data_IF_006823500244
#
_entry.id   IF_006823500244
#
_cell.length_a   1.000
_cell.length_b   1.000
_cell.length_c   1.000
_cell.angle_alpha   90.00
_cell.angle_beta   90.00
_cell.angle_gamma   90.00
#
_symmetry.space_group_name_H-M   'P 1'
#
loop_
_entity.id
_entity.type
_entity.pdbx_description
1 polymer ?
#
# COMPACT_ATOMS: atom_id res chain seq x y z
N UNK A 1 -0.63 25.83 5.20
CA UNK A 1 -0.89 24.34 6.36
C UNK A 1 -2.25 24.46 7.27
N UNK A 2 -2.64 25.46 7.35
CA UNK A 2 -4.22 24.94 7.38
C UNK A 2 -4.86 24.46 6.61
N UNK A 3 -4.92 24.28 5.50
CA UNK A 3 -5.74 23.59 4.47
C UNK A 3 -5.42 22.25 4.42
N UNK A 4 -4.34 21.71 4.65
CA UNK A 4 -3.65 20.70 5.11
C UNK A 4 -4.05 19.84 6.44
N UNK A 5 -3.76 20.44 7.43
CA UNK A 5 -4.54 20.30 8.60
C UNK A 5 -6.23 20.02 8.50
N UNK A 6 -7.01 21.18 8.32
CA UNK A 6 -8.19 20.94 8.03
C UNK A 6 -8.87 19.38 7.11
N UNK A 7 -8.01 19.02 5.93
CA UNK A 7 -8.19 17.77 4.87
C UNK A 7 -7.58 16.83 5.94
N UNK A 8 -6.72 16.79 6.69
CA UNK A 8 -6.02 15.61 7.56
C UNK A 8 -7.40 15.15 8.69
N UNK A 9 -8.04 16.09 9.01
CA UNK A 9 -9.51 16.49 10.09
C UNK A 9 -10.13 15.70 9.49
N UNK A 10 -11.13 15.76 8.17
CA UNK A 10 -12.08 15.93 7.23
C UNK A 10 -12.20 13.95 6.77
N UNK A 11 -10.52 13.74 6.32
CA UNK A 11 -10.67 12.83 5.94
C UNK A 11 -10.18 11.62 6.88
N UNK A 12 -9.25 11.49 7.81
CA UNK A 12 -8.63 10.97 9.16
C UNK A 12 -10.04 10.69 9.98
N UNK A 13 -10.57 11.21 10.52
CA UNK A 13 -12.09 11.13 11.61
C UNK A 13 -12.53 10.18 10.74
N UNK A 14 -13.28 9.86 9.65
CA UNK A 14 -14.32 8.91 9.52
C UNK A 14 -13.62 7.69 9.25
N UNK A 15 -12.53 7.83 8.76
CA UNK A 15 -11.56 6.81 8.77
C UNK A 15 -11.44 5.58 9.80
N UNK A 16 -10.67 6.50 11.55
CA UNK A 16 -10.57 6.28 12.24
C UNK A 16 -11.88 5.83 12.96
N UNK A 17 -13.00 6.42 12.93
CA UNK A 17 -14.46 6.07 13.66
C UNK A 17 -14.89 4.94 12.81
N UNK A 18 -14.64 4.12 11.48
CA UNK A 18 -14.98 3.05 10.70
C UNK A 18 -13.71 2.24 11.47
N UNK A 19 -12.35 2.45 11.71
CA UNK A 19 -11.74 1.34 12.37
C UNK A 19 -12.07 1.08 13.85
N UNK A 20 -12.25 1.95 14.28
CA UNK A 20 -13.14 1.76 15.82
C UNK A 20 -14.17 0.73 16.09
N UNK A 21 -15.17 1.37 14.92
CA UNK A 21 -16.31 0.45 15.15
C UNK A 21 -16.19 -1.11 14.17
N UNK A 22 -15.62 -1.38 13.61
CA UNK A 22 -14.72 -2.44 13.14
C UNK A 22 -14.39 -3.39 13.97
N UNK A 23 -13.27 -2.75 14.69
CA UNK A 23 -12.95 -3.57 15.67
C UNK A 23 -14.07 -3.91 16.60
N UNK A 24 -14.93 -2.96 17.36
CA UNK A 24 -15.83 -2.98 18.15
C UNK A 24 -17.33 -4.32 17.45
N UNK A 25 -17.51 -4.12 16.74
CA UNK A 25 -18.25 -4.91 15.80
C UNK A 25 -17.92 -6.48 15.81
N UNK A 26 -16.73 -6.20 15.41
CA UNK A 26 -16.50 -8.14 14.46
C UNK A 26 -15.85 -9.21 15.49
N UNK A 27 -15.41 -8.58 16.72
CA UNK A 27 -14.81 -9.43 17.93
C UNK A 27 -13.07 -9.95 16.87
N UNK A 28 -13.41 -11.32 17.29
CA UNK A 28 -12.22 -11.90 16.96
C UNK A 28 -11.77 -12.05 14.91
N UNK A 29 -12.48 -11.71 14.64
CA UNK A 29 -12.63 -11.58 13.19
C UNK A 29 -12.30 -10.08 12.50
N UNK A 30 -12.00 -9.54 13.59
CA UNK A 30 -11.70 -7.59 13.36
C UNK A 30 -10.77 -7.63 12.09
N UNK A 31 -9.58 -8.10 12.28
CA UNK A 31 -8.74 -8.18 11.28
C UNK A 31 -8.69 -8.37 9.78
N UNK A 32 -9.66 -9.23 8.95
CA UNK A 32 -10.46 -9.59 8.19
C UNK A 32 -11.43 -8.80 7.71
N UNK A 33 -11.86 -7.98 8.44
CA UNK A 33 -12.50 -6.87 8.01
C UNK A 33 -11.73 -5.52 7.97
N UNK A 34 -10.74 -5.09 9.02
CA UNK A 34 -9.83 -4.34 8.94
C UNK A 34 -8.66 -4.45 7.28
N UNK A 35 -8.54 -5.41 7.25
CA UNK A 35 -7.65 -5.56 5.71
C UNK A 35 -8.20 -5.01 4.95
N UNK A 36 -9.72 -5.49 4.80
CA UNK A 36 -10.54 -4.98 3.69
C UNK A 36 -10.74 -3.94 3.48
N UNK A 37 -11.12 -2.95 4.61
CA UNK A 37 -11.93 -2.20 5.01
C UNK A 37 -10.16 -0.69 4.42
N UNK A 38 -9.06 -1.39 4.79
CA UNK A 38 -8.18 -1.15 4.37
C UNK A 38 -7.79 -0.92 2.70
N UNK A 39 -8.10 -2.22 2.37
CA UNK A 39 -7.87 -2.21 0.66
C UNK A 39 -8.82 -0.95 0.33
N UNK A 40 -9.88 -1.59 0.89
CA UNK A 40 -11.09 -0.17 -0.01
C UNK A 40 -10.12 1.20 -0.04
N UNK A 41 -9.52 1.61 1.49
CA UNK A 41 -9.38 2.89 1.63
C UNK A 41 -8.30 3.27 0.89
N UNK A 42 -7.14 2.32 0.81
CA UNK A 42 -5.85 2.48 -0.23
C UNK A 42 -6.48 2.51 -1.88
N UNK A 43 -7.34 2.02 -2.45
CA UNK A 43 -7.97 1.85 -3.89
C UNK A 43 -8.48 3.52 -4.04
N UNK A 44 -9.19 3.87 -3.12
CA UNK A 44 -10.01 4.85 -2.77
C UNK A 44 -9.49 6.30 -2.79
N UNK A 45 -8.12 6.23 -1.54
CA UNK A 45 -7.22 7.30 -2.26
C UNK A 45 -6.41 7.88 -2.89
N UNK A 46 -5.63 6.18 -4.13
CA UNK A 46 -5.00 6.20 -5.11
C UNK A 46 -6.11 6.85 -6.37
N UNK A 47 -7.33 7.22 -6.22
CA UNK A 47 -8.10 7.10 -7.44
C UNK A 47 -8.73 8.68 -6.87
N UNK A 48 -8.83 9.32 -5.67
CA UNK A 48 -9.21 10.45 -5.53
C UNK A 48 -8.41 12.04 -5.04
N UNK A 49 -7.08 11.03 -4.72
CA UNK A 49 -5.88 11.92 -4.25
C UNK A 49 -5.48 12.86 -5.89
N UNK A 50 -5.07 12.06 -6.91
CA UNK A 50 -4.85 12.70 -8.29
C UNK A 50 -6.24 13.72 -8.52
N UNK A 51 -6.72 12.88 -8.42
CA UNK A 51 -8.71 14.23 -9.09
C UNK A 51 -8.91 15.29 -8.29
N UNK A 52 -9.10 15.10 -7.26
CA UNK A 52 -9.41 15.93 -5.85
C UNK A 52 -8.88 16.69 -5.26
N UNK A 53 -7.55 16.33 -4.36
CA UNK A 53 -6.93 16.61 -3.53
C UNK A 53 -5.78 17.33 -4.67
N UNK A 54 -4.87 16.78 -5.36
CA UNK A 54 -4.01 17.33 -6.35
C UNK A 54 -4.57 18.56 -6.88
N UNK A 55 -5.45 19.21 -7.19
CA UNK A 55 -5.89 20.77 -7.73
C UNK A 55 -6.16 21.64 -6.74
N UNK A 56 -6.54 20.70 -5.34
CA UNK A 56 -6.70 21.81 -4.28
C UNK A 56 -5.25 22.41 -3.80
N UNK A 57 -4.92 22.02 -3.89
CA UNK A 57 -2.89 22.37 -3.46
C UNK A 57 -2.51 22.96 -4.05
N UNK A 58 -2.55 22.59 -5.46
CA UNK A 58 -1.49 22.78 -6.80
C UNK A 58 -2.33 23.31 -7.57
N UNK A 59 -1.71 24.42 -8.78
CA UNK A 59 -1.88 25.31 -9.24
C UNK A 59 -1.33 24.61 -10.67
N UNK A 60 -2.28 23.23 -11.28
CA UNK A 60 -2.21 22.86 -12.69
C UNK A 60 -2.39 23.71 -13.71
N UNK A 61 -0.92 23.73 -14.81
CA UNK A 61 -1.37 25.13 -15.85
C UNK A 61 -1.06 23.62 -17.31
N UNK A 62 -2.15 23.88 -18.22
CA UNK A 62 -1.61 23.45 -19.10
C UNK A 62 -0.26 23.47 -20.23
N UNK A 63 0.69 22.53 -20.17
CA UNK A 63 1.74 23.04 -21.36
C UNK A 63 1.58 23.46 -22.45
N UNK A 64 2.25 24.62 -22.52
CA UNK A 64 2.33 25.31 -23.67
C UNK A 64 3.05 24.25 -24.98
N UNK A 65 2.14 24.85 -26.05
CA UNK A 65 2.64 24.24 -27.62
C UNK A 65 4.31 24.54 -27.57
N UNK A 66 5.04 23.47 -27.60
CA UNK A 66 6.32 23.30 -28.17
C UNK A 66 7.01 22.09 -28.31
N UNK A 67 8.42 22.16 -29.02
CA UNK A 67 8.96 20.87 -28.77
C UNK A 67 8.91 20.08 -27.65
N UNK A 68 8.91 20.09 -26.49
CA UNK A 68 8.80 19.30 -25.29
C UNK A 68 7.58 18.89 -25.53
N UNK A 69 6.14 19.44 -25.64
CA UNK A 69 4.69 18.80 -25.68
C UNK A 69 5.40 17.80 -26.89
N UNK A 70 5.11 17.84 -28.29
CA UNK A 70 5.21 17.19 -29.22
C UNK A 70 6.45 16.03 -28.99
N UNK A 71 7.24 16.10 -27.98
CA UNK A 71 8.25 14.76 -27.45
C UNK A 71 7.41 13.93 -27.13
N UNK A 72 6.99 14.24 -25.78
CA UNK A 72 6.53 13.38 -24.99
C UNK A 72 4.46 13.03 -25.52
N UNK A 73 3.94 13.81 -26.39
CA UNK A 73 2.99 13.21 -27.39
C UNK A 73 3.91 12.12 -28.12
N UNK A 74 4.62 12.06 -28.69
CA UNK A 74 5.26 11.33 -29.69
C UNK A 74 5.83 9.95 -28.78
N UNK A 75 6.38 9.92 -27.50
CA UNK A 75 6.99 9.27 -26.28
C UNK A 75 5.18 8.38 -25.87
N UNK A 76 4.64 9.11 -25.33
CA UNK A 76 3.16 8.65 -25.38
C UNK A 76 2.44 7.71 -26.38
N UNK A 77 2.62 7.79 -27.53
CA UNK A 77 2.18 7.27 -28.74
C UNK A 77 3.01 5.80 -28.80
N UNK A 78 4.37 6.20 -28.98
CA UNK A 78 4.91 4.92 -29.04
C UNK A 78 5.06 4.05 -27.71
N UNK A 79 4.32 4.42 -26.85
CA UNK A 79 3.86 3.28 -25.73
C UNK A 79 2.76 2.91 -25.08
N UNK A 80 1.66 3.72 -26.35
CA UNK A 80 -0.08 3.18 -26.21
C UNK A 80 -0.38 3.99 -25.10
N UNK A 81 0.34 4.99 -24.64
CA UNK A 81 -0.28 5.07 -23.15
C UNK A 81 -1.78 6.29 -23.39
N UNK A 82 -2.57 6.15 -22.62
CA UNK A 82 -3.67 6.85 -23.17
C UNK A 82 -3.44 8.36 -22.43
N UNK A 83 -2.64 9.12 -22.71
CA UNK A 83 -2.13 10.44 -22.21
C UNK A 83 -3.80 11.64 -22.81
N UNK A 84 -4.18 12.07 -22.28
CA UNK A 84 -5.28 13.08 -22.46
C UNK A 84 -4.65 14.62 -22.75
N UNK A 85 -4.06 14.71 -20.93
CA UNK A 85 -3.39 16.31 -21.01
C UNK A 85 -2.15 16.16 -20.59
N UNK A 86 -1.28 17.60 -20.59
CA UNK A 86 0.25 17.64 -20.14
C UNK A 86 -0.25 19.08 -18.87
N UNK A 87 0.35 18.39 -17.95
CA UNK A 87 0.22 19.81 -17.03
C UNK A 87 1.71 20.41 -16.76
N UNK A 88 1.72 21.45 -16.60
CA UNK A 88 2.71 21.92 -15.22
C UNK A 88 2.85 22.41 -14.10
N UNK A 89 3.55 21.65 -13.10
CA UNK A 89 2.80 22.27 -11.60
C UNK A 89 3.83 23.25 -10.98
N UNK A 90 3.75 24.31 -10.38
CA UNK A 90 4.30 25.19 -9.67
C UNK A 90 5.87 24.46 -8.52
N UNK A 91 6.45 23.91 -8.51
CA UNK A 91 7.19 22.72 -8.13
C UNK A 91 8.36 23.99 -6.97
N UNK A 92 8.53 25.46 -8.33
CA UNK A 92 9.71 25.96 -7.52
C UNK A 92 9.22 26.58 -5.53
N UNK A 93 7.88 26.91 -5.64
CA UNK A 93 7.40 27.47 -4.49
C UNK A 93 7.73 26.23 -3.24
N UNK A 94 8.15 25.03 -3.76
CA UNK A 94 7.81 24.49 -2.41
C UNK A 94 8.87 23.48 -2.16
N UNK A 95 9.59 23.07 -2.82
CA UNK A 95 11.14 22.43 -2.99
C UNK A 95 11.99 22.58 -4.20
N UNK A 96 13.02 22.56 -4.28
CA UNK A 96 13.84 22.73 -5.67
C UNK A 96 14.07 21.43 -6.08
N UNK A 97 13.25 20.03 -5.81
CA UNK A 97 13.24 18.79 -6.50
C UNK A 97 12.49 18.97 -8.12
N UNK A 98 13.46 18.51 -8.81
CA UNK A 98 12.59 18.37 -10.62
C UNK A 98 12.39 17.05 -10.21
N UNK A 99 10.59 16.79 -10.70
CA UNK A 99 10.15 15.44 -10.70
C UNK A 99 8.86 15.73 -11.80
N UNK A 100 9.24 14.37 -12.14
CA UNK A 100 7.79 14.43 -13.23
C UNK A 100 7.18 12.86 -12.35
N UNK A 101 5.51 13.11 -12.82
CA UNK A 101 4.43 12.12 -12.84
C UNK A 101 3.39 11.88 -13.70
N UNK A 102 2.76 11.00 -13.57
CA UNK A 102 1.98 10.54 -14.25
C UNK A 102 0.06 10.35 -13.21
N UNK A 103 -0.62 10.54 -13.22
CA UNK A 103 -1.84 10.28 -12.55
C UNK A 103 -3.10 10.22 -13.63
N UNK A 104 -4.50 9.62 -13.18
CA UNK A 104 -5.59 8.93 -13.54
C UNK A 104 -5.84 7.80 -14.06
N UNK A 105 -7.33 7.71 -14.27
CA UNK A 105 -7.83 6.24 -14.45
C UNK A 105 -7.14 6.00 -15.75
N UNK A 106 -7.65 4.37 -15.77
CA UNK A 106 -6.57 3.45 -16.89
C UNK A 106 -6.76 4.05 -18.21
N UNK A 107 -7.91 4.62 -18.59
CA UNK A 107 -8.24 5.06 -20.31
C UNK A 107 -8.12 6.55 -20.20
N UNK A 108 -8.02 7.34 -18.86
CA UNK A 108 -7.34 8.67 -18.67
C UNK A 108 -6.36 9.19 -18.12
N UNK A 109 -5.22 9.04 -18.86
CA UNK A 109 -4.38 9.42 -17.81
C UNK A 109 -3.68 10.84 -17.98
N UNK A 110 -2.96 11.91 -17.00
CA UNK A 110 -2.41 13.14 -17.45
C UNK A 110 -0.65 13.03 -16.75
N UNK A 111 0.46 13.47 -17.46
CA UNK A 111 1.21 13.89 -17.29
C UNK A 111 1.65 15.14 -16.42
N UNK A 112 2.06 15.43 -15.47
CA UNK A 112 2.48 16.44 -14.48
C UNK A 112 4.13 16.25 -14.66
N UNK A 113 4.64 17.74 -15.00
CA UNK A 113 6.06 18.16 -14.76
C UNK A 113 5.97 19.11 -14.34
N UNK A 114 6.75 19.22 -13.04
CA UNK A 114 7.39 20.64 -12.57
C UNK A 114 7.71 21.37 -13.34
N UNK A 115 8.03 22.83 -13.02
CA UNK A 115 8.42 23.91 -14.11
C UNK A 115 10.31 23.61 -13.44
N UNK A 116 10.30 23.42 -12.54
CA UNK A 116 11.76 23.06 -11.76
C UNK A 116 12.79 21.89 -12.84
N UNK A 117 11.75 20.84 -13.30
CA UNK A 117 12.27 20.26 -14.19
C UNK A 117 12.39 20.70 -15.89
N UNK A 118 11.22 20.99 -15.89
CA UNK A 118 11.94 22.46 -17.65
C UNK A 118 12.63 23.21 -17.67
N UNK A 119 12.63 24.20 -16.45
CA UNK A 119 14.09 24.94 -16.01
C UNK A 119 15.53 24.24 -16.30
N UNK A 120 15.42 23.61 -15.42
CA UNK A 120 17.01 22.89 -15.79
C UNK A 120 17.25 21.72 -15.83
N UNK A 121 16.51 21.19 -16.98
CA UNK A 121 17.05 20.17 -18.12
C UNK A 121 16.46 20.62 -19.81
N UNK A 122 16.89 20.39 -20.59
CA UNK A 122 16.51 20.17 -21.68
C UNK A 122 15.48 19.66 -22.16
N UNK A 123 14.93 19.60 -22.84
CA UNK A 123 13.55 18.93 -23.54
C UNK A 123 13.44 17.58 -23.96
N UNK A 124 14.76 17.02 -24.20
CA UNK A 124 15.38 15.98 -24.76
C UNK A 124 15.64 14.96 -23.42
N UNK A 125 16.19 15.69 -22.46
CA UNK A 125 16.40 15.12 -21.24
C UNK A 125 15.24 14.64 -20.42
N UNK A 126 13.84 15.85 -20.39
CA UNK A 126 12.30 15.98 -20.17
C UNK A 126 12.16 14.87 -20.83
N UNK A 127 11.79 14.45 -21.98
CA UNK A 127 11.18 13.61 -22.74
C UNK A 127 12.42 11.82 -22.08
N UNK A 128 13.61 11.54 -21.71
CA UNK A 128 14.14 10.75 -20.76
C UNK A 128 13.78 10.74 -19.53
N UNK A 129 13.73 11.59 -18.93
CA UNK A 129 12.92 10.82 -17.35
C UNK A 129 11.77 10.67 -17.78
N UNK A 130 10.60 11.15 -18.18
CA UNK A 130 9.42 10.45 -18.15
C UNK A 130 9.13 9.16 -18.95
N UNK A 131 10.40 8.63 -20.09
CA UNK A 131 10.27 7.89 -20.73
C UNK A 131 10.45 6.77 -19.68
N UNK A 132 10.84 7.12 -18.76
CA UNK A 132 11.87 5.57 -17.51
C UNK A 132 10.40 5.65 -16.68
N UNK A 133 10.02 6.79 -16.67
CA UNK A 133 8.08 6.75 -15.61
C UNK A 133 7.19 6.08 -16.23
N UNK A 134 7.40 6.20 -17.26
CA UNK A 134 6.36 5.46 -18.78
C UNK A 134 6.71 4.00 -18.96
N UNK A 135 7.89 3.85 -18.82
CA UNK A 135 8.22 2.24 -18.39
C UNK A 135 8.09 1.62 -17.37
N UNK A 136 8.20 2.11 -16.21
CA UNK A 136 7.47 2.10 -15.09
C UNK A 136 5.86 1.84 -15.42
N UNK A 137 5.08 2.29 -15.61
CA UNK A 137 3.64 1.88 -16.45
C UNK A 137 3.54 0.75 -17.32
N UNK A 138 3.92 0.45 -18.27
CA UNK A 138 3.71 -0.87 -19.08
C UNK A 138 3.99 -1.59 -18.38
N UNK A 139 5.46 -1.66 -17.42
CA UNK A 139 5.99 -2.90 -17.03
C UNK A 139 4.59 -3.20 -15.72
N UNK A 140 3.66 -2.23 -15.25
CA UNK A 140 2.67 -2.50 -14.21
C UNK A 140 3.44 -2.74 -13.05
N UNK A 141 4.34 -1.78 -12.92
CA UNK A 141 5.45 -1.89 -11.54
C UNK A 141 4.75 -1.62 -10.31
N UNK A 142 3.75 -0.08 -10.12
CA UNK A 142 2.90 -0.18 -9.08
C UNK A 142 1.90 -0.97 -8.78
N UNK A 143 1.08 -1.68 -9.77
CA UNK A 143 0.19 -2.74 -8.98
C UNK A 143 0.76 -3.96 -8.61
N UNK A 144 2.04 -4.13 -9.40
CA UNK A 144 2.61 -5.40 -8.60
C UNK A 144 2.85 -5.43 -7.43
N UNK A 145 3.94 -3.93 -7.24
CA UNK A 145 3.90 -3.85 -5.51
C UNK A 145 3.19 -3.85 -4.73
N UNK A 146 1.39 -3.20 -5.08
CA UNK A 146 0.71 -2.90 -4.35
C UNK A 146 -0.09 -4.55 -4.04
N UNK A 147 -0.17 -5.57 -5.06
CA UNK A 147 -0.32 -6.47 -4.86
C UNK A 147 0.51 -7.79 -3.91
N UNK A 148 1.99 -7.51 -4.28
CA UNK A 148 3.08 -7.98 -3.25
C UNK A 148 2.73 -7.74 -1.94
N UNK A 149 2.44 -6.16 -1.56
CA UNK A 149 2.22 -6.02 -0.65
C UNK A 149 1.08 -6.57 0.27
N UNK A 150 0.11 -6.68 -0.51
CA UNK A 150 -1.40 -7.16 0.42
C UNK A 150 -1.17 -9.02 0.21
N UNK A 151 -0.40 -9.29 -0.81
CA UNK A 151 -0.23 -10.97 0.11
C UNK A 151 1.19 -10.48 1.30
N UNK A 152 2.24 -9.88 1.61
CA UNK A 152 2.61 -9.48 2.62
C UNK A 152 1.84 -9.39 3.32
N UNK A 153 1.11 -8.71 4.04
CA UNK A 153 0.08 -8.51 5.13
C UNK A 153 -0.78 -9.81 5.11
N UNK A 154 -1.16 -10.49 4.10
CA UNK A 154 -1.77 -11.53 4.86
C UNK A 154 -1.21 -12.77 4.77
N UNK A 155 -0.02 -12.71 4.16
CA UNK A 155 1.23 -14.11 4.68
C UNK A 155 1.60 -13.57 6.64
N UNK A 156 2.09 -12.48 7.03
CA UNK A 156 2.54 -12.12 8.12
C UNK A 156 0.96 -12.61 9.06
N UNK A 157 -0.30 -12.38 8.80
CA UNK A 157 -0.86 -12.80 9.77
C UNK A 157 -1.16 -14.44 9.98
N UNK A 158 -1.03 -15.14 8.52
CA UNK A 158 -1.18 -16.29 8.87
C UNK A 158 0.06 -16.71 9.65
N UNK A 159 1.41 -16.65 9.78
CA UNK A 159 2.50 -16.40 10.64
C UNK A 159 1.93 -16.77 12.03
N UNK A 160 1.86 -14.74 12.07
CA UNK A 160 1.45 -14.52 13.64
C UNK A 160 0.42 -15.43 14.26
N UNK A 161 -0.15 -16.02 13.32
CA UNK A 161 -2.02 -16.74 13.82
C UNK A 161 -1.07 -18.68 14.31
N UNK A 162 -0.37 -19.02 13.71
CA UNK A 162 0.57 -19.87 13.82
C UNK A 162 1.54 -20.13 14.89
N UNK A 163 2.08 -18.93 14.87
CA UNK A 163 2.97 -18.69 16.02
C UNK A 163 2.28 -18.76 17.24
N UNK A 164 1.40 -17.73 17.58
CA UNK A 164 0.28 -17.77 19.02
C UNK A 164 -0.34 -19.40 19.03
N UNK A 165 -0.87 -20.13 18.23
CA UNK A 165 -1.08 -21.76 18.18
C UNK A 165 0.09 -22.46 18.97
N UNK A 166 0.69 -22.70 18.24
CA UNK A 166 2.03 -22.96 18.97
C UNK A 166 2.49 -23.03 20.28
N UNK A 167 2.62 -21.41 20.52
CA UNK A 167 2.97 -20.80 22.21
C UNK A 167 1.64 -21.35 22.71
N UNK A 168 0.46 -21.43 22.07
CA UNK A 168 -0.55 -22.01 23.28
C UNK A 168 -0.68 -23.54 23.09
N UNK A 169 0.08 -24.56 22.49
CA UNK A 169 0.30 -25.68 21.70
C UNK A 169 1.37 -26.43 22.94
N UNK A 170 2.22 -25.40 23.22
CA UNK A 170 3.40 -25.70 24.11
C UNK A 170 2.79 -25.00 26.05
N UNK A 171 1.82 -26.07 26.45
CA UNK A 171 1.78 -25.42 28.24
C UNK A 171 2.16 -26.38 28.97
N UNK A 172 3.21 -26.17 29.49
CA UNK A 172 3.50 -26.84 31.20
C UNK A 172 4.59 -27.61 30.60
N UNK A 173 6.12 -27.37 30.49
CA UNK A 173 6.76 -28.24 30.86
C UNK A 173 7.91 -27.98 31.36
N UNK A 174 8.19 -26.33 32.04
CA UNK A 174 8.75 -26.00 32.52
C UNK A 174 8.41 -25.28 33.95
N UNK A 175 7.04 -25.68 34.65
CA UNK A 175 6.73 -25.30 36.62
C UNK A 175 6.83 -26.23 36.91
N UNK A 176 7.74 -27.53 36.86
CA UNK A 176 7.84 -28.28 37.99
C UNK A 176 9.48 -28.61 38.40
N UNK A 177 10.35 -27.57 37.87
CA UNK A 177 11.79 -27.41 38.45
C UNK A 177 12.23 -26.67 39.74
N UNK A 178 11.39 -26.19 40.20
CA UNK A 178 11.87 -25.36 41.33
C UNK A 178 10.71 -25.21 42.79
N UNK A 179 10.32 -26.89 43.28
CA UNK A 179 10.61 -27.11 44.66
C UNK A 179 10.01 -28.13 44.60
N UNK A 180 10.81 -29.31 44.98
CA UNK A 180 10.88 -30.32 46.01
C UNK A 180 12.59 -31.03 45.89
N UNK A 181 12.86 -30.58 47.33
CA UNK A 181 13.92 -31.29 47.83
C UNK A 181 12.95 -32.31 48.57
N UNK A 182 13.40 -33.49 48.52
CA UNK A 182 12.99 -34.96 49.22
C UNK A 182 11.91 -35.50 48.85
N UNK A 183 12.05 -36.41 48.41
CA UNK A 183 11.78 -38.41 48.98
C UNK A 183 11.97 -38.65 47.49
N UNK A 184 12.47 -40.24 47.78
CA UNK A 184 12.39 -41.35 47.00
C UNK A 184 11.12 -41.83 46.82
N UNK A 185 10.36 -42.01 45.68
CA UNK A 185 9.75 -43.24 45.36
C UNK A 185 9.31 -43.49 43.89
N UNK A 186 10.27 -44.49 42.94
CA UNK A 186 9.97 -44.72 41.78
C UNK A 186 8.21 -45.10 41.50
N UNK A 187 7.91 -44.69 40.09
CA UNK A 187 6.95 -44.99 39.18
C UNK A 187 7.02 -44.91 37.66
N UNK A 188 6.90 -45.40 36.83
CA UNK A 188 7.21 -44.96 35.04
C UNK A 188 5.77 -44.32 34.43
N UNK A 189 6.71 -43.43 33.84
CA UNK A 189 5.41 -42.76 32.79
C UNK A 189 4.65 -43.69 32.19
N UNK A 190 3.63 -44.22 31.68
CA UNK A 190 2.53 -44.89 31.14
C UNK A 190 2.21 -44.33 29.51
N UNK A 191 3.08 -44.90 28.37
CA UNK A 191 2.72 -44.45 27.17
C UNK A 191 1.18 -44.35 27.08
N UNK A 192 0.42 -43.36 26.26
CA UNK A 192 -1.11 -43.50 26.09
C UNK A 192 -0.88 -43.52 24.54
N UNK A 193 -1.35 -45.01 24.26
CA UNK A 193 -1.40 -45.53 22.63
C UNK A 193 -2.61 -44.67 22.39
N UNK A 194 -2.31 -43.95 21.14
CA UNK A 194 -4.11 -43.65 20.38
C UNK A 194 -4.23 -45.00 19.92
N UNK A 195 -5.72 -45.98 20.34
CA UNK A 195 -6.22 -46.95 19.78
C UNK A 195 -7.05 -45.90 18.62
N UNK A 196 -7.04 -46.36 17.45
CA UNK A 196 -8.07 -46.32 16.19
C UNK A 196 -8.67 -47.05 16.64
N UNK A 197 -10.06 -47.04 16.38
CA UNK A 197 -11.39 -47.97 16.11
C UNK A 197 -11.90 -46.90 14.61
N UNK A 198 -11.88 -48.14 13.72
CA UNK A 198 -12.51 -48.44 12.99
C UNK A 198 -13.92 -49.35 13.36
N UNK A 199 -14.76 -48.84 13.05
CA UNK A 199 -16.39 -49.65 12.55
C UNK A 199 -17.25 -49.75 11.94
N UNK A 200 -16.91 -50.31 10.55
CA UNK A 200 -18.09 -50.19 10.13
C UNK A 200 -19.29 -50.87 10.45
N UNK A 201 -20.36 -50.66 9.84
CA UNK A 201 -21.80 -50.44 9.81
C UNK A 201 -22.80 -49.72 9.30
#
# INVERSE_FOLDING_TARGET
MLKGQMLGIVLGTPIISAVLKIVKLTGDSFFYYLWLFGVFVQIFAITIYPIAILPLFNKLSPLQPGELKTGVENLARKLDFPLQELYVIDGSKRSAHSNAYFFGLPWKKHIVIYDTLIEKSEPDEVVAVLGHELGHWSLSHTTKLLLIAQVCLIVNRIAFIKRKLLTYASPTCSTSLHSSRFSSTTSPCTSLSVSSRNNLS
#
